data_IF_009870289799
#
_entry.id   IF_009870289799
#
_cell.length_a   1.000
_cell.length_b   1.000
_cell.length_c   1.000
_cell.angle_alpha   90.00
_cell.angle_beta   90.00
_cell.angle_gamma   90.00
#
_symmetry.space_group_name_H-M   'P 1'
#
loop_
_entity.id
_entity.type
_entity.pdbx_description
1 polymer ?
#
# COMPACT_ATOMS: atom_id res chain seq x y z
N UNK A 1 53.09 56.38 -7.85
CA UNK A 1 51.76 56.99 -7.39
C UNK A 1 50.93 55.58 -8.59
N UNK A 2 51.57 55.26 -9.64
CA UNK A 2 50.44 54.71 -11.29
C UNK A 2 49.90 53.40 -10.11
N UNK A 3 50.71 52.57 -9.21
CA UNK A 3 50.32 51.67 -8.60
C UNK A 3 49.49 51.15 -7.50
N UNK A 4 49.31 52.62 -6.79
CA UNK A 4 48.47 52.52 -5.70
C UNK A 4 47.06 52.73 -6.14
N UNK A 5 46.35 53.34 -6.85
CA UNK A 5 45.31 53.75 -8.56
C UNK A 5 44.90 52.18 -8.83
N UNK A 6 45.70 51.41 -9.09
CA UNK A 6 45.03 50.10 -8.84
C UNK A 6 45.02 49.25 -8.67
N UNK A 7 45.28 49.20 -7.30
CA UNK A 7 44.82 49.08 -6.03
C UNK A 7 43.34 48.89 -5.37
N UNK A 8 43.49 50.14 -5.39
CA UNK A 8 41.83 50.61 -5.15
C UNK A 8 40.73 50.45 -6.06
N UNK A 9 41.08 50.56 -7.44
CA UNK A 9 40.12 49.70 -8.33
C UNK A 9 39.76 48.88 -8.64
N UNK A 10 40.77 47.58 -7.85
CA UNK A 10 40.38 45.69 -7.78
C UNK A 10 39.57 45.93 -6.44
N UNK A 11 39.84 46.44 -5.48
CA UNK A 11 38.75 46.92 -4.16
C UNK A 11 37.56 47.37 -4.52
N UNK A 12 37.47 47.75 -5.38
CA UNK A 12 36.24 48.52 -5.63
C UNK A 12 34.95 47.34 -6.48
N UNK A 13 35.83 46.56 -7.10
CA UNK A 13 35.28 45.88 -8.26
C UNK A 13 34.40 44.56 -7.34
N UNK A 14 35.29 44.37 -6.12
CA UNK A 14 35.05 42.89 -5.23
C UNK A 14 33.99 43.12 -4.04
N UNK A 15 33.60 44.38 -4.01
CA UNK A 15 32.46 45.25 -2.99
C UNK A 15 30.76 45.53 -3.70
N UNK A 16 31.42 45.31 -5.06
CA UNK A 16 29.76 45.26 -5.26
C UNK A 16 29.48 43.58 -6.11
N UNK A 17 29.53 42.77 -6.04
CA UNK A 17 29.36 41.74 -5.75
C UNK A 17 28.36 40.96 -4.22
N UNK A 18 28.27 41.38 -3.61
CA UNK A 18 27.82 41.46 -2.35
C UNK A 18 26.54 41.84 -2.16
N UNK A 19 25.94 42.58 -2.87
CA UNK A 19 24.14 42.57 -2.84
C UNK A 19 23.32 42.57 -4.20
N UNK A 20 23.71 41.29 -4.79
CA UNK A 20 22.27 40.34 -5.12
C UNK A 20 22.20 40.38 -4.08
N UNK A 21 20.54 41.11 -3.96
CA UNK A 21 19.35 40.31 -2.95
C UNK A 21 19.29 38.60 -3.36
N UNK A 22 19.29 38.07 -1.76
CA UNK A 22 19.12 36.89 -1.72
C UNK A 22 17.93 36.95 -2.20
N UNK A 23 17.46 36.86 -3.07
CA UNK A 23 15.40 36.61 -3.41
C UNK A 23 15.63 35.49 -2.81
N UNK A 24 14.67 35.76 -2.05
CA UNK A 24 13.89 34.65 -0.67
C UNK A 24 13.81 33.35 -1.93
N UNK A 25 14.56 32.15 -1.53
CA UNK A 25 14.34 31.21 -1.70
C UNK A 25 12.83 30.92 -0.96
N UNK A 26 12.14 31.35 -1.96
CA UNK A 26 10.74 31.23 -1.50
C UNK A 26 10.64 29.64 -1.40
N UNK A 27 10.32 29.12 -0.49
CA UNK A 27 10.26 27.39 0.42
C UNK A 27 9.05 27.64 0.24
N UNK A 28 9.40 26.80 -1.08
CA UNK A 28 7.95 26.09 -1.98
C UNK A 28 7.34 25.32 -1.02
N UNK A 29 5.77 26.38 -0.30
CA UNK A 29 5.13 26.11 0.67
C UNK A 29 4.74 24.34 -0.65
N UNK A 30 5.25 23.47 -0.12
CA UNK A 30 4.38 22.40 -0.33
C UNK A 30 3.34 21.67 0.76
N UNK A 31 1.98 21.19 -0.49
CA UNK A 31 2.16 21.33 -2.05
C UNK A 31 1.94 22.56 -2.53
N UNK A 32 2.86 22.80 -3.52
CA UNK A 32 2.69 23.95 -4.89
C UNK A 32 1.56 23.62 -6.28
N UNK A 33 1.40 22.03 -6.27
CA UNK A 33 0.70 21.77 -7.39
C UNK A 33 -0.40 20.78 -6.73
N UNK A 34 -1.43 19.85 -7.60
CA UNK A 34 -1.97 18.58 -7.13
C UNK A 34 -1.00 17.71 -6.95
N UNK A 35 -0.95 17.68 -5.45
CA UNK A 35 -0.87 16.12 -5.01
C UNK A 35 -1.70 14.82 -5.73
N UNK A 36 -0.95 13.44 -6.12
CA UNK A 36 -1.54 12.53 -6.43
C UNK A 36 -1.06 11.31 -5.37
N UNK A 37 -2.23 10.57 -5.18
CA UNK A 37 -2.30 9.40 -4.63
C UNK A 37 -2.66 7.78 -5.23
N UNK A 38 -1.62 7.10 -5.56
CA UNK A 38 -1.49 5.81 -6.69
C UNK A 38 -2.14 4.68 -5.79
N UNK A 39 -3.28 4.32 -5.74
CA UNK A 39 -3.33 2.93 -5.12
C UNK A 39 -3.70 1.56 -6.31
N UNK A 40 -2.75 1.19 -6.03
CA UNK A 40 -2.89 0.26 -6.91
C UNK A 40 -2.95 -1.17 -6.87
N UNK A 41 -4.76 -1.01 -6.56
CA UNK A 41 -5.45 -2.21 -6.49
C UNK A 41 -6.86 -1.18 -7.65
N UNK A 42 -7.36 -1.97 -8.14
CA UNK A 42 -8.44 -2.22 -8.17
C UNK A 42 -9.47 -0.90 -7.39
N UNK A 43 -10.46 -0.17 -7.87
CA UNK A 43 -11.66 1.11 -7.43
C UNK A 43 -13.26 0.21 -6.50
N UNK A 44 -12.59 1.20 -5.56
CA UNK A 44 -14.01 0.63 -4.48
C UNK A 44 -14.10 -0.93 -3.86
N UNK A 45 -12.33 -1.56 -3.45
CA UNK A 45 -12.04 -2.02 -2.28
C UNK A 45 -12.05 -0.79 -1.13
N UNK A 46 -11.05 -1.49 0.10
CA UNK A 46 -10.82 -1.05 1.27
C UNK A 46 -9.82 0.64 1.23
N UNK A 47 -8.67 -0.14 0.74
CA UNK A 47 -7.86 0.73 0.23
C UNK A 47 -7.75 1.89 -0.56
N UNK A 48 -8.57 1.91 -1.47
CA UNK A 48 -9.45 3.16 -2.77
C UNK A 48 -10.30 4.12 -1.66
N UNK A 49 -11.20 3.44 -0.53
CA UNK A 49 -12.42 3.80 0.10
C UNK A 49 -11.20 5.10 0.91
N UNK A 50 -10.12 3.97 1.66
CA UNK A 50 -9.14 4.86 2.82
C UNK A 50 -8.72 5.94 2.70
N UNK A 51 -8.30 5.67 1.06
CA UNK A 51 -7.28 6.56 0.02
C UNK A 51 -7.71 8.08 -0.29
N UNK A 52 -9.63 8.02 -0.70
CA UNK A 52 -10.23 9.11 -0.90
C UNK A 52 -10.70 9.82 -0.27
N UNK A 53 -10.92 9.07 1.25
CA UNK A 53 -11.24 9.87 2.43
C UNK A 53 -9.42 10.40 2.34
N UNK A 54 -8.63 10.36 3.26
CA UNK A 54 -7.50 10.73 3.05
C UNK A 54 -7.17 11.92 2.28
N UNK A 55 -7.50 11.62 0.88
CA UNK A 55 -7.30 12.77 -0.01
C UNK A 55 -8.27 13.96 -0.09
N UNK A 56 -9.28 13.66 0.78
CA UNK A 56 -10.53 14.92 0.83
C UNK A 56 -9.96 15.91 2.34
N UNK A 57 -9.16 14.96 2.97
CA UNK A 57 -8.77 15.55 4.09
C UNK A 57 -7.08 16.15 3.93
N UNK A 58 -6.19 15.47 3.31
CA UNK A 58 -5.15 16.33 2.94
C UNK A 58 -5.16 17.38 1.51
N UNK A 59 -6.61 17.19 0.95
CA UNK A 59 -6.89 18.61 0.22
C UNK A 59 -7.48 19.96 1.24
N UNK A 60 -8.13 19.46 2.47
CA UNK A 60 -9.25 20.68 3.28
C UNK A 60 -7.79 21.49 3.79
N UNK A 61 -6.61 20.17 4.03
CA UNK A 61 -5.32 21.05 5.01
C UNK A 61 -4.79 21.37 3.97
N UNK A 62 -4.13 21.08 3.18
CA UNK A 62 -3.07 21.79 2.22
C UNK A 62 -3.92 23.09 1.32
N UNK A 63 -5.40 22.78 0.93
CA UNK A 63 -5.66 23.72 0.04
C UNK A 63 -5.15 23.83 -1.59
N UNK A 64 -4.51 22.30 -2.07
CA UNK A 64 -4.36 21.94 -2.54
C UNK A 64 -5.13 21.07 -3.32
N UNK A 65 -5.43 20.66 -4.35
CA UNK A 65 -6.11 18.92 -5.05
C UNK A 65 -5.51 17.86 -4.54
N UNK A 66 -5.88 17.12 -3.85
CA UNK A 66 -4.98 15.65 -3.90
C UNK A 66 -5.78 14.42 -4.57
N UNK A 67 -5.33 13.80 -6.09
CA UNK A 67 -6.19 13.04 -6.83
C UNK A 67 -5.86 11.69 -6.48
N UNK A 68 -6.81 11.00 -6.00
CA UNK A 68 -6.69 9.21 -6.22
C UNK A 68 -6.66 8.64 -7.52
N UNK A 69 -5.72 7.72 -8.03
CA UNK A 69 -5.28 7.22 -9.34
C UNK A 69 -5.14 5.71 -9.18
N UNK A 70 -6.42 5.16 -9.66
CA UNK A 70 -6.42 3.31 -9.35
C UNK A 70 -5.10 3.29 -10.74
N UNK A 71 -3.83 2.13 -9.88
CA UNK A 71 -3.06 1.54 -10.99
C UNK A 71 -3.10 0.04 -10.32
N UNK A 72 -4.11 -0.81 -11.10
CA UNK A 72 -3.84 -1.96 -10.20
C UNK A 72 -2.71 -2.94 -11.61
N UNK A 73 -2.12 -3.89 -10.94
CA UNK A 73 -1.31 -5.17 -11.29
C UNK A 73 -0.81 -5.55 -11.01
N UNK A 74 -0.35 -6.91 -11.39
CA UNK A 74 0.58 -7.35 -10.47
C UNK A 74 1.17 -7.19 -8.81
N UNK A 75 -0.09 -7.75 -8.30
CA UNK A 75 -0.13 -7.39 -6.90
C UNK A 75 0.07 -6.41 -6.37
N UNK A 76 -0.30 -5.10 -6.88
CA UNK A 76 0.15 -4.15 -6.76
C UNK A 76 1.82 -3.00 -6.92
N UNK A 77 2.65 -4.55 -7.81
CA UNK A 77 3.92 -3.59 -8.67
C UNK A 77 3.92 -2.85 -9.14
N UNK A 78 2.56 -2.79 -9.64
CA UNK A 78 2.63 -1.99 -11.11
C UNK A 78 2.63 -0.47 -10.86
N UNK A 79 2.13 -0.37 -9.77
CA UNK A 79 1.34 0.91 -9.20
C UNK A 79 2.45 1.95 -8.57
N UNK A 80 3.09 0.71 -7.49
CA UNK A 80 4.38 0.83 -6.53
C UNK A 80 5.42 1.10 -7.97
N UNK A 81 5.72 0.66 -8.58
CA UNK A 81 6.88 0.82 -9.49
C UNK A 81 6.49 2.61 -10.33
N UNK A 82 6.10 2.73 -10.51
CA UNK A 82 5.11 3.94 -10.75
C UNK A 82 5.85 5.09 -10.07
N UNK A 83 5.44 5.10 -9.24
CA UNK A 83 5.34 5.71 -7.86
C UNK A 83 6.97 6.33 -7.27
N UNK A 84 7.70 4.85 -7.20
CA UNK A 84 8.83 4.80 -6.91
C UNK A 84 10.05 5.83 -7.84
N UNK A 85 9.70 5.54 -9.69
CA UNK A 85 10.23 6.03 -10.21
C UNK A 85 9.99 7.87 -10.58
N UNK A 86 9.03 8.05 -9.67
CA UNK A 86 8.46 9.51 -10.12
C UNK A 86 9.69 10.66 -9.49
N UNK A 87 9.66 11.71 -9.75
CA UNK A 87 10.24 13.32 -9.13
C UNK A 87 9.99 12.93 -7.82
N UNK A 88 11.22 12.61 -6.53
CA UNK A 88 11.28 12.61 -4.97
C UNK A 88 10.84 13.44 -4.59
N UNK A 89 9.75 14.68 -5.16
CA UNK A 89 9.27 16.09 -4.48
C UNK A 89 7.96 15.98 -3.70
N UNK A 90 7.47 14.81 -3.04
CA UNK A 90 6.38 14.75 -2.28
C UNK A 90 4.84 14.48 -3.23
N UNK A 91 4.93 15.09 -4.21
CA UNK A 91 2.99 14.79 -5.21
C UNK A 91 3.05 13.43 -5.66
N UNK A 92 3.90 12.33 -5.48
CA UNK A 92 3.29 11.17 -5.73
C UNK A 92 3.52 10.53 -4.71
N UNK A 93 2.28 9.94 -3.77
CA UNK A 93 2.18 8.93 -3.02
C UNK A 93 1.90 8.06 -3.21
N UNK A 94 2.28 6.33 -2.85
CA UNK A 94 1.49 5.33 -3.02
C UNK A 94 0.94 5.15 -1.54
N UNK A 95 -0.08 3.99 -1.82
CA UNK A 95 -1.10 3.53 -0.52
C UNK A 95 -0.54 1.72 -0.53
N UNK A 96 0.34 1.11 -0.22
CA UNK A 96 0.61 0.03 0.11
C UNK A 96 0.09 -0.73 0.85
N UNK A 97 -0.08 -2.41 0.93
CA UNK A 97 -0.40 -3.12 1.94
C UNK A 97 0.22 -4.19 2.40
N UNK A 98 0.37 -5.43 3.25
CA UNK A 98 1.40 -6.27 2.66
C UNK A 98 1.92 -7.03 1.95
N UNK A 99 1.16 -6.92 0.91
CA UNK A 99 1.84 -7.55 -0.35
C UNK A 99 2.90 -6.90 -1.17
N UNK A 100 3.30 -5.49 -0.61
CA UNK A 100 4.45 -4.83 -1.11
C UNK A 100 5.50 -5.42 -0.82
N UNK A 101 5.75 -6.07 0.43
CA UNK A 101 7.02 -7.20 1.20
C UNK A 101 6.81 -8.68 0.62
N UNK A 102 5.64 -8.81 0.74
CA UNK A 102 5.60 -10.23 0.48
C UNK A 102 6.10 -10.66 -1.36
N UNK A 103 5.52 -9.42 -1.87
CA UNK A 103 5.79 -9.78 -3.26
C UNK A 103 7.38 -10.14 -3.56
N UNK A 104 8.51 -9.86 -3.09
CA UNK A 104 9.92 -9.81 -3.05
C UNK A 104 10.10 -11.51 -2.58
N UNK A 105 9.37 -12.43 -1.68
CA UNK A 105 9.67 -13.43 -1.82
C UNK A 105 8.75 -14.56 -2.72
N UNK A 106 7.88 -13.87 -3.60
CA UNK A 106 6.59 -14.59 -4.36
C UNK A 106 6.79 -14.32 -5.80
N UNK A 107 8.00 -13.18 -6.28
CA UNK A 107 8.28 -12.95 -7.42
C UNK A 107 9.78 -13.35 -7.81
N UNK A 108 9.91 -13.89 -8.80
CA UNK A 108 11.12 -14.36 -9.30
C UNK A 108 12.20 -13.18 -9.49
N UNK A 109 11.53 -12.07 -10.06
CA UNK A 109 12.45 -10.36 -10.09
C UNK A 109 11.40 -9.75 -9.24
N UNK A 110 11.45 -8.41 -8.75
CA UNK A 110 10.89 -7.22 -8.30
C UNK A 110 11.86 -6.10 -9.28
N UNK A 111 10.93 -4.94 -9.67
CA UNK A 111 11.72 -4.07 -10.13
C UNK A 111 12.44 -2.93 -9.07
N UNK A 112 12.09 -3.15 -7.85
CA UNK A 112 12.22 -2.35 -6.94
C UNK A 112 13.08 -3.35 -5.74
N UNK A 113 13.52 -2.67 -4.76
CA UNK A 113 13.62 -3.19 -3.84
C UNK A 113 12.38 -2.51 -2.36
N UNK A 114 11.41 -3.33 -1.90
CA UNK A 114 10.28 -2.90 -1.01
C UNK A 114 11.10 -1.70 -0.29
N UNK A 115 12.34 -1.91 0.65
CA UNK A 115 12.30 -1.28 1.64
C UNK A 115 13.60 -0.23 1.44
N UNK A 116 14.33 -0.64 0.69
CA UNK A 116 15.59 0.62 0.29
C UNK A 116 14.65 1.26 -0.39
N UNK A 117 13.97 1.63 -1.39
CA UNK A 117 13.92 2.21 -2.28
C UNK A 117 12.28 3.22 -2.15
N UNK A 118 12.02 2.94 -1.28
CA UNK A 118 10.98 3.50 -0.42
C UNK A 118 10.84 4.09 0.38
N UNK A 119 10.42 5.63 0.89
CA UNK A 119 10.57 6.32 2.16
C UNK A 119 8.70 6.28 2.66
N UNK A 120 9.24 5.79 3.53
CA UNK A 120 7.79 5.91 4.47
C UNK A 120 7.42 6.68 5.29
N UNK A 121 6.14 7.21 5.21
CA UNK A 121 5.03 8.22 5.31
C UNK A 121 4.58 7.69 6.94
N UNK A 122 3.71 6.94 6.78
CA UNK A 122 2.96 7.05 7.91
C UNK A 122 1.69 5.82 7.67
N UNK A 123 1.50 4.58 8.41
CA UNK A 123 0.47 3.97 8.99
C UNK A 123 -1.00 4.48 8.67
N UNK A 124 -1.46 4.22 7.62
CA UNK A 124 -3.01 4.99 7.94
C UNK A 124 -4.22 4.25 8.42
N UNK A 125 -3.81 2.57 8.38
CA UNK A 125 -5.17 1.87 8.40
C UNK A 125 -4.40 0.55 8.77
N UNK A 126 -4.86 -0.40 9.45
CA UNK A 126 -5.05 -1.26 9.93
C UNK A 126 -5.93 -2.37 10.04
N UNK A 127 -5.60 -3.60 9.07
CA UNK A 127 -7.47 -4.40 8.80
C UNK A 127 -7.31 -5.80 9.58
N UNK A 128 -8.07 -6.67 10.96
CA UNK A 128 -7.39 -7.92 11.04
C UNK A 128 -7.83 -8.62 9.80
N UNK A 129 -6.93 -9.76 9.71
CA UNK A 129 -7.25 -11.21 9.17
C UNK A 129 -8.83 -11.61 9.89
N UNK A 130 -9.42 -12.29 8.82
CA UNK A 130 -10.85 -12.59 9.89
C UNK A 130 -10.98 -14.20 8.67
N UNK A 131 -11.30 -15.21 10.18
CA UNK A 131 -11.61 -16.57 9.59
C UNK A 131 -13.35 -16.23 9.26
N UNK A 132 -13.98 -16.39 8.42
CA UNK A 132 -15.33 -16.40 8.23
C UNK A 132 -15.33 -18.22 7.67
N UNK A 133 -16.66 -18.48 8.31
CA UNK A 133 -17.17 -20.46 8.28
C UNK A 133 -18.52 -20.23 8.15
N UNK A 134 -19.06 -20.96 6.98
CA UNK A 134 -20.22 -21.30 6.55
C UNK A 134 -20.99 -21.66 7.75
N UNK A 135 -22.42 -21.47 7.74
CA UNK A 135 -23.31 -21.92 8.66
C UNK A 135 -23.46 -22.88 8.59
N UNK A 136 -23.42 -23.94 7.38
CA UNK A 136 -23.22 -25.46 7.01
C UNK A 136 -22.47 -26.22 8.01
N UNK A 137 -21.35 -25.49 8.40
CA UNK A 137 -20.50 -26.22 8.76
C UNK A 137 -20.51 -25.84 10.68
N UNK A 138 -20.94 -27.07 12.05
CA UNK A 138 -21.51 -26.97 12.96
C UNK A 138 -20.81 -26.44 13.77
N UNK A 139 -20.24 -25.30 13.77
CA UNK A 139 -19.04 -24.66 14.35
C UNK A 139 -19.37 -22.77 14.81
N UNK A 140 -19.61 -22.41 15.57
CA UNK A 140 -20.17 -21.06 16.06
C UNK A 140 -18.68 -20.45 16.67
N UNK A 141 -17.75 -21.25 16.94
CA UNK A 141 -16.40 -20.73 17.49
C UNK A 141 -15.31 -21.60 16.87
N UNK A 142 -13.89 -21.05 16.83
CA UNK A 142 -12.97 -20.93 16.09
C UNK A 142 -12.85 -22.30 16.60
N UNK A 143 -12.57 -22.72 18.01
CA UNK A 143 -12.43 -23.80 19.12
C UNK A 143 -12.91 -25.21 18.34
N UNK A 144 -14.39 -25.05 17.84
CA UNK A 144 -15.18 -25.97 17.30
C UNK A 144 -15.32 -26.00 15.80
N UNK A 145 -14.66 -25.35 14.67
CA UNK A 145 -14.64 -25.38 13.86
C UNK A 145 -13.50 -26.13 13.89
N UNK A 146 -11.91 -25.87 14.33
CA UNK A 146 -10.51 -26.69 14.74
C UNK A 146 -11.32 -28.00 14.65
N UNK A 147 -12.26 -27.98 15.63
CA UNK A 147 -12.17 -29.41 16.13
C UNK A 147 -13.27 -30.90 14.78
N UNK A 148 -14.47 -29.39 14.35
CA UNK A 148 -14.94 -30.32 12.79
C UNK A 148 -13.64 -30.73 11.71
N UNK A 149 -12.78 -29.39 11.30
CA UNK A 149 -11.77 -29.87 10.83
C UNK A 149 -11.06 -31.03 11.11
N UNK A 150 -10.14 -31.34 11.98
CA UNK A 150 -9.43 -32.30 12.74
C UNK A 150 -10.43 -34.05 12.33
N UNK A 151 -12.01 -33.66 12.73
CA UNK A 151 -12.44 -34.72 12.32
C UNK A 151 -12.77 -34.97 11.08
N UNK A 152 -12.64 -33.86 10.16
CA UNK A 152 -12.55 -34.05 8.50
C UNK A 152 -11.96 -33.64 7.83
N UNK A 153 -10.40 -34.26 7.70
CA UNK A 153 -9.62 -34.55 6.99
C UNK A 153 -9.83 -33.65 5.42
N UNK A 154 -9.14 -32.54 4.79
CA UNK A 154 -9.20 -32.60 3.23
C UNK A 154 -10.56 -32.47 2.73
N UNK A 155 -11.89 -32.87 3.89
CA UNK A 155 -13.15 -32.52 3.02
C UNK A 155 -13.80 -31.20 3.44
N UNK A 156 -12.79 -29.96 4.17
CA UNK A 156 -13.62 -28.61 4.00
C UNK A 156 -12.48 -27.66 3.34
N UNK A 157 -12.79 -27.15 2.73
CA UNK A 157 -12.36 -26.29 1.56
C UNK A 157 -12.17 -24.65 1.93
N UNK A 158 -11.07 -23.97 1.80
CA UNK A 158 -10.96 -22.28 2.07
C UNK A 158 -11.02 -21.78 0.70
N UNK A 159 -11.35 -20.32 1.02
CA UNK A 159 -11.15 -19.77 -0.13
C UNK A 159 -9.96 -18.62 -0.06
N UNK A 160 -9.35 -17.81 -1.04
CA UNK A 160 -8.60 -16.53 -0.86
C UNK A 160 -8.20 -15.80 -2.14
N UNK A 161 -7.81 -14.52 -2.13
CA UNK A 161 -8.04 -13.72 -2.82
C UNK A 161 -7.06 -12.82 -3.08
N UNK A 162 -6.22 -13.28 -2.47
CA UNK A 162 -4.88 -12.35 -2.58
C UNK A 162 -3.32 -13.39 -1.60
N UNK A 163 -2.63 -13.03 -2.07
CA UNK A 163 -1.66 -13.79 -1.46
C UNK A 163 -1.34 -13.64 -0.29
N UNK A 164 -1.66 -13.01 0.64
CA UNK A 164 -1.70 -13.01 2.52
C UNK A 164 -2.70 -13.15 2.66
N UNK A 165 -3.97 -13.29 2.01
CA UNK A 165 -5.16 -14.36 2.49
C UNK A 165 -5.04 -15.68 2.52
N UNK A 166 -4.16 -16.14 1.22
CA UNK A 166 -4.16 -17.55 1.32
C UNK A 166 -2.25 -17.97 2.64
N UNK A 167 -1.80 -16.74 2.63
CA UNK A 167 -0.75 -17.57 3.71
C UNK A 167 -0.94 -17.42 4.55
N UNK A 168 -2.43 -16.81 4.97
CA UNK A 168 -2.80 -16.24 6.63
C UNK A 168 -3.56 -18.20 6.41
N UNK A 169 -4.29 -18.60 5.44
CA UNK A 169 -5.16 -19.56 5.82
C UNK A 169 -3.66 -20.99 5.73
N UNK A 170 -2.42 -20.83 4.94
CA UNK A 170 -1.96 -22.03 5.48
C UNK A 170 -1.15 -21.73 6.59
N UNK A 171 -0.65 -20.40 7.32
CA UNK A 171 -0.44 -20.77 8.58
C UNK A 171 -1.22 -21.17 9.39
N UNK A 172 -3.08 -20.79 9.30
CA UNK A 172 -3.97 -21.65 10.24
C UNK A 172 -3.67 -22.69 10.22
N UNK A 173 -3.93 -23.56 8.83
CA UNK A 173 -3.61 -25.23 8.60
C UNK A 173 -2.59 -25.32 9.66
N UNK A 174 -1.47 -24.61 9.50
CA UNK A 174 -0.09 -25.62 10.17
C UNK A 174 -0.19 -25.23 11.51
N UNK A 175 -0.63 -24.07 12.04
CA UNK A 175 -0.89 -23.88 13.27
C UNK A 175 -1.65 -24.72 14.06
N UNK A 176 -3.01 -25.07 13.65
CA UNK A 176 -4.13 -25.25 13.96
C UNK A 176 -3.91 -27.22 13.84
N UNK A 177 -3.11 -27.40 12.76
CA UNK A 177 -2.72 -28.98 12.77
C UNK A 177 -4.34 -29.51 11.67
N UNK A 178 -4.20 -28.38 10.76
CA UNK A 178 -5.87 -29.30 9.77
C UNK A 178 -5.48 -29.13 8.67
N UNK A 179 -6.84 -29.91 8.00
CA UNK A 179 -6.33 -30.49 6.33
C UNK A 179 -7.41 -29.67 5.74
N UNK A 180 -7.22 -28.49 5.07
CA UNK A 180 -8.20 -28.01 4.42
C UNK A 180 -8.01 -27.57 3.00
N UNK A 181 -8.66 -28.25 1.76
CA UNK A 181 -8.14 -27.45 0.59
C UNK A 181 -8.04 -26.13 0.21
N UNK A 182 -6.74 -25.67 -0.80
CA UNK A 182 -7.41 -24.12 -0.88
C UNK A 182 -7.97 -24.23 -1.98
N UNK A 183 -8.80 -22.88 -2.04
CA UNK A 183 -9.69 -22.59 -3.63
C UNK A 183 -8.77 -21.26 -3.83
N UNK A 184 -8.17 -20.78 -4.98
CA UNK A 184 -8.39 -19.80 -5.24
C UNK A 184 -9.26 -18.88 -5.72
N UNK A 185 -9.39 -17.52 -5.30
CA UNK A 185 -10.48 -16.35 -5.90
C UNK A 185 -9.89 -15.18 -6.84
N UNK A 186 -10.44 -14.56 -7.48
CA UNK A 186 -9.46 -13.36 -8.43
C UNK A 186 -10.52 -11.84 -6.94
N UNK A 187 -11.02 -12.14 -5.90
CA UNK A 187 -11.16 -10.99 -5.04
C UNK A 187 -12.16 -11.60 -4.37
N UNK A 188 -12.48 -11.39 -3.35
CA UNK A 188 -12.83 -11.32 -1.58
C UNK A 188 -14.87 -11.44 -1.50
N UNK A 189 -14.44 -10.61 -2.57
CA UNK A 189 -16.84 -10.72 -3.23
C UNK A 189 -16.96 -12.16 -3.50
N UNK A 190 -16.19 -13.11 -4.66
CA UNK A 190 -16.54 -13.96 -4.75
C UNK A 190 -16.67 -15.68 -3.98
N UNK A 191 -15.26 -14.88 -2.80
CA UNK A 191 -15.66 -15.64 -1.97
C UNK A 191 -16.78 -16.00 -1.11
N UNK A 192 -17.34 -14.31 -0.63
CA UNK A 192 -18.44 -14.19 -0.08
C UNK A 192 -19.79 -15.38 -1.00
N UNK A 193 -19.85 -14.64 -2.08
CA UNK A 193 -20.53 -15.55 -3.08
C UNK A 193 -20.35 -17.20 -2.98
N UNK A 194 -19.29 -18.21 -3.15
CA UNK A 194 -19.63 -19.30 -2.82
C UNK A 194 -19.33 -19.68 -2.13
N UNK A 195 -19.18 -18.85 -0.71
CA UNK A 195 -19.56 -19.17 0.73
C UNK A 195 -21.11 -19.65 0.60
N UNK A 196 -21.75 -18.47 0.16
CA UNK A 196 -23.35 -18.05 0.51
C UNK A 196 -23.99 -19.38 -0.29
N UNK A 197 -23.24 -19.76 -1.77
CA UNK A 197 -23.41 -20.86 -2.69
C UNK A 197 -23.53 -21.95 -1.88
N UNK A 198 -22.71 -22.61 -0.70
CA UNK A 198 -22.08 -23.56 -0.07
C UNK A 198 -21.10 -24.57 -0.96
N UNK A 199 -20.28 -23.72 -1.90
CA UNK A 199 -19.42 -24.39 -2.59
C UNK A 199 -17.92 -24.32 -1.70
N UNK A 200 -17.78 -23.61 -0.47
CA UNK A 200 -16.39 -23.29 0.00
C UNK A 200 -16.91 -23.38 1.74
N UNK A 201 -16.38 -23.66 2.54
CA UNK A 201 -16.77 -23.77 3.75
C UNK A 201 -16.24 -22.33 4.84
N UNK A 202 -15.20 -22.13 4.05
CA UNK A 202 -14.46 -20.86 5.05
C UNK A 202 -13.63 -20.09 4.44
N UNK A 203 -13.62 -19.24 4.70
CA UNK A 203 -12.83 -17.76 4.08
C UNK A 203 -11.66 -17.28 4.83
N UNK A 204 -10.33 -17.01 4.01
CA UNK A 204 -9.30 -15.93 5.11
C UNK A 204 -9.58 -14.62 4.66
N UNK A 205 -10.31 -13.97 4.85
CA UNK A 205 -10.01 -12.20 4.31
C UNK A 205 -9.85 -11.20 5.42
N UNK A 206 -9.93 -10.19 4.95
CA UNK A 206 -9.66 -8.48 5.35
C UNK A 206 -11.45 -7.90 5.57
N UNK A 207 -11.31 -7.33 6.52
CA UNK A 207 -12.50 -6.45 6.68
C UNK A 207 -12.64 -5.51 6.13
N UNK A 208 -11.81 -5.22 5.34
CA UNK A 208 -11.51 -3.58 4.52
C UNK A 208 -11.95 -4.09 2.76
#
# INVERSE_FOLDING_TARGET
MMRSILRAAFAATCLMSAALPAAAQQQQTFPNRPVRIVVPYAPGGGTDIISRQLATKLGEAWGQNVVVENRPGANGIVGTDLVLKSPPDGHNLVVVVGAHVINGSLQKSMPFDPVADAAPVTLIATSPWVVVVTPSVPANTLREFVAHAKANPGKLRFGSSEPSSRLAGEQFKQQAGVDLTHVPYKGGSMIMTDMLGGHIEAGFTSTL
#
